data_IF_877399641329
#
_entry.id   IF_877399641329
#
_cell.length_a   1.000
_cell.length_b   1.000
_cell.length_c   1.000
_cell.angle_alpha   90.00
_cell.angle_beta   90.00
_cell.angle_gamma   90.00
#
_symmetry.space_group_name_H-M   'P 1'
#
loop_
_entity.id
_entity.type
_entity.pdbx_description
1 polymer ?
#
# COMPACT_ATOMS: atom_id res chain seq x y z
N UNK A 1 -22.22 -19.14 6.36
CA UNK A 1 -21.27 -18.38 7.51
C UNK A 1 -20.09 -17.98 7.55
N UNK A 2 -19.52 -19.18 7.64
CA UNK A 2 -17.79 -19.63 7.86
C UNK A 2 -17.21 -19.28 6.50
N UNK A 3 -17.40 -19.26 5.70
CA UNK A 3 -16.85 -18.88 4.08
C UNK A 3 -16.97 -17.63 4.07
N UNK A 4 -18.07 -16.60 4.64
CA UNK A 4 -18.02 -15.21 4.46
C UNK A 4 -16.80 -14.64 4.97
N UNK A 5 -16.64 -15.22 6.56
CA UNK A 5 -15.60 -15.09 7.57
C UNK A 5 -14.56 -14.99 7.04
N UNK A 6 -14.06 -16.24 5.81
CA UNK A 6 -12.57 -16.40 5.38
C UNK A 6 -12.28 -15.50 4.47
N UNK A 7 -13.30 -14.85 3.94
CA UNK A 7 -13.15 -14.22 2.44
C UNK A 7 -12.49 -13.10 3.24
N UNK A 8 -13.62 -12.81 4.46
CA UNK A 8 -13.01 -11.26 4.84
C UNK A 8 -11.71 -11.39 5.75
N UNK A 9 -11.25 -12.39 6.11
CA UNK A 9 -9.63 -12.63 6.55
C UNK A 9 -8.92 -12.34 5.97
N UNK A 10 -8.76 -12.84 4.39
CA UNK A 10 -8.25 -12.50 3.71
C UNK A 10 -7.83 -11.91 2.96
N UNK A 11 -9.42 -11.12 2.98
CA UNK A 11 -9.38 -9.29 2.26
C UNK A 11 -8.06 -8.36 3.22
N UNK A 12 -8.57 -8.44 4.64
CA UNK A 12 -7.72 -7.84 5.51
C UNK A 12 -6.34 -7.99 5.74
N UNK A 13 -5.60 -9.58 5.36
CA UNK A 13 -4.37 -9.94 5.65
C UNK A 13 -3.50 -9.05 4.07
N UNK A 14 -4.29 -9.05 3.08
CA UNK A 14 -3.89 -8.76 1.78
C UNK A 14 -4.17 -7.76 1.57
N UNK A 15 -4.49 -6.56 2.35
CA UNK A 15 -4.89 -4.84 2.46
C UNK A 15 -3.10 -5.04 3.03
N UNK A 16 -3.21 -5.46 4.57
CA UNK A 16 -1.85 -5.33 5.21
C UNK A 16 -0.77 -5.68 4.61
N UNK A 17 -0.67 -6.95 3.56
CA UNK A 17 0.49 -7.57 2.64
C UNK A 17 0.62 -6.63 1.76
N UNK A 18 -0.25 -5.76 1.30
CA UNK A 18 -0.19 -4.74 -0.25
C UNK A 18 0.11 -3.29 0.59
N UNK A 19 0.10 -2.60 1.47
CA UNK A 19 0.26 -1.78 2.34
C UNK A 19 1.95 -1.67 2.74
N UNK A 20 2.16 -2.77 3.68
CA UNK A 20 3.35 -3.03 4.07
C UNK A 20 4.47 -2.36 3.94
N UNK A 21 4.86 -3.10 2.37
CA UNK A 21 6.07 -2.01 1.39
C UNK A 21 5.98 -0.97 1.69
N UNK A 22 5.21 0.00 0.89
CA UNK A 22 4.81 1.37 0.75
C UNK A 22 4.93 1.94 2.09
N UNK A 23 4.91 1.29 2.89
CA UNK A 23 4.50 2.14 4.39
C UNK A 23 5.54 2.35 5.03
N UNK A 24 6.54 0.81 4.77
CA UNK A 24 8.04 0.82 5.00
C UNK A 24 9.00 1.87 4.57
N UNK A 25 8.81 1.88 3.13
CA UNK A 25 9.46 3.02 2.09
C UNK A 25 9.68 4.29 2.64
N UNK A 26 8.18 4.74 2.78
CA UNK A 26 7.57 6.15 2.97
C UNK A 26 7.81 6.23 4.28
N UNK A 27 8.11 5.60 5.22
CA UNK A 27 8.67 5.60 6.96
C UNK A 27 9.74 6.13 6.91
N UNK A 28 11.09 5.14 6.16
CA UNK A 28 12.29 5.34 5.97
C UNK A 28 12.68 6.49 5.27
N UNK A 29 12.14 6.94 4.37
CA UNK A 29 12.40 7.84 3.37
C UNK A 29 11.68 9.38 4.16
N UNK A 30 10.73 9.16 4.59
CA UNK A 30 9.96 10.54 5.35
C UNK A 30 10.71 11.13 6.66
N UNK A 31 11.50 9.64 7.43
CA UNK A 31 12.41 10.25 8.33
C UNK A 31 13.46 10.43 7.92
N UNK A 32 13.83 10.12 7.15
CA UNK A 32 15.98 10.30 6.48
C UNK A 32 15.58 12.15 6.01
N UNK A 33 14.74 12.39 5.51
CA UNK A 33 14.12 13.84 4.97
C UNK A 33 13.67 14.98 6.13
N UNK A 34 12.99 13.76 7.24
CA UNK A 34 12.87 14.98 8.50
C UNK A 34 14.23 15.27 9.13
N UNK A 35 14.99 14.04 9.23
CA UNK A 35 16.59 14.23 9.73
C UNK A 35 17.50 15.53 9.08
N UNK A 36 17.62 15.31 7.79
CA UNK A 36 17.86 16.37 7.05
C UNK A 36 17.41 17.66 7.10
N UNK A 37 16.24 17.86 6.82
CA UNK A 37 15.28 19.05 7.22
C UNK A 37 15.70 19.64 9.31
N UNK A 38 16.04 19.40 9.88
CA UNK A 38 16.59 19.52 11.61
C UNK A 38 18.02 19.92 11.22
N UNK A 39 18.70 18.64 10.67
CA UNK A 39 20.53 19.14 10.27
C UNK A 39 20.49 20.61 9.95
N UNK A 40 19.64 20.96 8.78
CA UNK A 40 20.28 21.93 8.11
C UNK A 40 19.29 23.31 8.49
N UNK A 41 18.39 23.32 9.95
CA UNK A 41 17.99 24.07 10.15
C UNK A 41 16.55 24.82 9.10
N UNK A 42 16.58 23.81 7.83
CA UNK A 42 15.90 24.55 6.64
C UNK A 42 14.36 24.02 7.14
N UNK A 43 13.60 24.60 7.60
CA UNK A 43 11.92 24.74 8.01
C UNK A 43 10.80 25.16 7.06
N UNK A 44 11.20 25.67 5.86
CA UNK A 44 10.50 26.07 4.94
C UNK A 44 9.53 24.94 4.46
N UNK A 45 8.15 24.94 4.66
CA UNK A 45 6.83 24.37 4.34
C UNK A 45 6.89 23.41 2.94
N UNK A 46 7.06 24.72 2.32
CA UNK A 46 7.33 24.94 0.59
C UNK A 46 8.45 23.57 0.53
N UNK A 47 9.52 23.99 0.93
CA UNK A 47 10.44 23.00 -0.19
C UNK A 47 10.68 21.43 0.84
N UNK A 48 10.27 21.65 1.96
CA UNK A 48 9.90 20.33 2.29
C UNK A 48 9.00 19.42 1.75
N UNK A 49 8.14 20.19 0.68
CA UNK A 49 6.95 19.24 -0.08
C UNK A 49 7.90 18.50 -1.12
N UNK A 50 8.05 19.22 -2.20
CA UNK A 50 8.86 18.73 -3.38
C UNK A 50 9.93 17.01 -3.34
N UNK A 51 10.57 17.34 -2.45
CA UNK A 51 11.15 15.96 -2.69
C UNK A 51 10.04 15.04 -1.30
N UNK A 52 9.49 15.05 -0.73
CA UNK A 52 8.69 14.17 -0.46
C UNK A 52 7.72 13.83 -1.43
N UNK A 53 7.03 14.66 -2.29
CA UNK A 53 6.46 14.03 -3.34
C UNK A 53 6.99 13.05 -4.41
N UNK A 54 8.28 13.50 -4.67
CA UNK A 54 8.73 12.73 -5.90
C UNK A 54 9.33 11.06 -5.24
N UNK A 55 9.53 11.11 -4.11
CA UNK A 55 9.65 10.01 -3.25
C UNK A 55 8.32 9.03 -3.47
N UNK A 56 7.68 9.28 -3.15
CA UNK A 56 5.90 8.78 -2.61
C UNK A 56 5.47 8.08 -4.32
N UNK A 57 5.60 9.35 -5.14
CA UNK A 57 5.40 8.74 -6.71
C UNK A 57 6.85 7.65 -7.06
N UNK A 58 7.73 7.91 -6.77
CA UNK A 58 8.80 6.51 -7.17
C UNK A 58 8.19 5.53 -6.24
N UNK A 59 7.73 5.52 -5.52
CA UNK A 59 7.27 4.53 -4.07
C UNK A 59 6.68 3.63 -5.18
N UNK A 60 5.15 4.42 -5.28
CA UNK A 60 4.14 3.79 -5.96
C UNK A 60 4.31 3.54 -7.44
N UNK A 61 5.15 4.18 -8.15
CA UNK A 61 5.46 3.77 -9.67
C UNK A 61 6.27 2.34 -9.16
N UNK A 62 7.27 2.13 -8.47
CA UNK A 62 7.52 0.98 -8.18
C UNK A 62 6.92 -0.17 -7.81
N UNK A 63 6.05 -0.15 -6.77
CA UNK A 63 5.22 -0.92 -6.08
C UNK A 63 3.98 -1.04 -7.14
N UNK A 64 3.63 -0.24 -7.61
CA UNK A 64 2.20 -0.11 -8.26
C UNK A 64 2.13 -1.47 -9.12
N UNK A 65 2.76 -1.90 -10.16
CA UNK A 65 2.05 -3.40 -10.46
C UNK A 65 2.40 -4.44 -10.08
N UNK A 66 3.28 -4.35 -8.69
CA UNK A 66 2.62 -5.52 -7.41
C UNK A 66 1.64 -5.42 -6.78
N UNK A 67 1.28 -4.43 -6.64
CA UNK A 67 -0.35 -4.03 -5.74
C UNK A 67 -1.11 -4.26 -6.75
N UNK A 68 -1.14 -3.50 -7.69
CA UNK A 68 -2.20 -4.17 -9.10
C UNK A 68 -1.89 -5.60 -9.66
N UNK A 69 -1.19 -6.45 -9.67
CA UNK A 69 -1.18 -7.46 -9.35
C UNK A 69 -1.67 -8.34 -8.59
N UNK A 70 -1.58 -8.27 -7.79
CA UNK A 70 -2.19 -8.67 -6.42
C UNK A 70 -3.44 -8.71 -5.97
N UNK A 71 -3.91 -7.47 -6.29
CA UNK A 71 -5.25 -6.60 -6.39
C UNK A 71 -6.42 -7.90 -7.58
N UNK A 72 -5.94 -8.15 -8.32
CA UNK A 72 -6.07 -8.23 -9.94
C UNK A 72 -6.26 -10.32 -9.30
N UNK A 73 -5.35 -10.92 -8.91
CA UNK A 73 -6.17 -11.80 -8.56
C UNK A 73 -6.67 -12.19 -7.42
N UNK A 74 -6.70 -11.62 -6.29
CA UNK A 74 -7.78 -11.67 -5.47
C UNK A 74 -9.25 -11.49 -5.67
N UNK A 75 -9.45 -10.14 -6.84
CA UNK A 75 -10.76 -9.94 -7.38
C UNK A 75 -11.05 -11.55 -8.24
N UNK A 76 -10.50 -12.06 -9.25
CA UNK A 76 -10.23 -12.93 -9.86
C UNK A 76 -10.96 -14.50 -8.85
N UNK A 77 -10.03 -14.14 -7.82
CA UNK A 77 -10.02 -15.58 -6.75
C UNK A 77 -12.00 -15.69 -6.23
N UNK A 78 -12.33 -14.22 -6.09
CA UNK A 78 -13.46 -13.59 -5.53
C UNK A 78 -14.34 -14.20 -6.72
N UNK A 79 -14.58 -13.56 -7.67
CA UNK A 79 -15.53 -13.77 -8.84
C UNK A 79 -15.48 -15.35 -8.91
N UNK A 80 -14.36 -16.36 -9.17
CA UNK A 80 -14.38 -17.74 -9.40
C UNK A 80 -15.15 -18.38 -8.24
N UNK A 81 -15.27 -17.80 -6.85
CA UNK A 81 -15.75 -18.15 -5.91
C UNK A 81 -17.24 -18.12 -5.67
N UNK A 82 -17.68 -17.23 -6.50
CA UNK A 82 -18.80 -16.45 -6.25
C UNK A 82 -19.76 -17.33 -6.69
N UNK A 83 -19.59 -17.97 -7.73
CA UNK A 83 -21.16 -19.27 -8.29
C UNK A 83 -21.68 -19.89 -6.94
N UNK A 84 -20.34 -20.56 -5.92
CA UNK A 84 -19.97 -21.12 -5.25
C UNK A 84 -21.01 -21.05 -3.90
N UNK A 85 -21.41 -19.31 -3.74
CA UNK A 85 -21.68 -18.49 -2.53
C UNK A 85 -22.81 -18.40 -2.94
N UNK A 86 -23.48 -18.44 -4.37
CA UNK A 86 -25.47 -18.16 -4.58
C UNK A 86 -25.76 -19.66 -4.83
N UNK A 87 -25.06 -21.03 -4.68
CA UNK A 87 -25.62 -22.16 -4.91
C UNK A 87 -26.24 -22.85 -4.22
N UNK A 88 -26.60 -22.28 -2.95
CA UNK A 88 -27.15 -22.79 -1.86
C UNK A 88 -28.72 -22.16 -1.76
#
# INVERSE_FOLDING_TARGET
>A
MHQLTYVIQQALVMVLVISGPPIVMALIIGFGISVFQAATQIQEQTLSFAPKLVVIFGILGLAGPWMGTTLLRFTFNIYDRFPALIGH
#
